data_IF_340106532630
#
_entry.id   IF_340106532630
#
_cell.length_a   1.000
_cell.length_b   1.000
_cell.length_c   1.000
_cell.angle_alpha   90.00
_cell.angle_beta   90.00
_cell.angle_gamma   90.00
#
_symmetry.space_group_name_H-M   'P 1'
#
loop_
_entity.id
_entity.type
_entity.pdbx_description
1 polymer ?
#
# COMPACT_ATOMS: atom_id res chain seq x y z
N UNK A 1 -11.48 -21.56 -14.88
CA UNK A 1 -10.57 -20.82 -15.12
C UNK A 1 -10.87 -19.07 -15.32
N UNK A 2 -11.87 -18.98 -15.48
CA UNK A 2 -12.60 -17.50 -16.00
C UNK A 2 -13.11 -16.97 -14.11
N UNK A 3 -13.50 -18.25 -13.01
CA UNK A 3 -14.12 -17.93 -11.50
C UNK A 3 -12.56 -17.34 -10.79
N UNK A 4 -11.74 -18.00 -11.11
CA UNK A 4 -10.42 -17.55 -10.66
C UNK A 4 -9.97 -16.27 -10.98
N UNK A 5 -10.01 -16.25 -11.74
CA UNK A 5 -9.26 -14.99 -12.54
C UNK A 5 -10.55 -13.58 -11.65
N UNK A 6 -11.48 -13.78 -12.00
CA UNK A 6 -12.73 -12.58 -11.11
C UNK A 6 -12.43 -12.30 -10.18
N UNK A 7 -12.19 -13.62 -8.95
CA UNK A 7 -12.18 -13.78 -7.36
C UNK A 7 -10.95 -12.98 -7.25
N UNK A 8 -9.31 -12.87 -8.04
CA UNK A 8 -8.23 -12.00 -8.22
C UNK A 8 -8.82 -10.46 -8.21
N UNK A 9 -9.44 -10.18 -8.89
CA UNK A 9 -9.78 -8.86 -9.21
C UNK A 9 -10.73 -8.00 -7.98
N UNK A 10 -11.30 -8.79 -7.74
CA UNK A 10 -12.33 -8.53 -6.46
C UNK A 10 -11.61 -7.83 -5.23
N UNK A 11 -10.60 -9.10 -4.95
CA UNK A 11 -9.58 -9.14 -3.70
C UNK A 11 -8.83 -7.49 -3.92
N UNK A 12 -7.87 -7.16 -4.95
CA UNK A 12 -7.29 -6.15 -5.74
C UNK A 12 -7.86 -5.05 -5.38
N UNK A 13 -9.53 -4.81 -6.01
CA UNK A 13 -10.46 -3.67 -6.08
C UNK A 13 -11.01 -3.62 -4.42
N UNK A 14 -11.37 -4.71 -3.67
CA UNK A 14 -11.60 -4.15 -2.50
C UNK A 14 -10.49 -3.29 -1.44
N UNK A 15 -9.06 -4.31 -1.91
CA UNK A 15 -7.67 -3.90 -1.22
C UNK A 15 -7.27 -1.97 -1.88
N UNK A 16 -7.94 -1.55 -2.65
CA UNK A 16 -7.79 -0.21 -3.28
C UNK A 16 -8.64 0.67 -2.57
N UNK A 17 -9.78 -0.07 -2.70
CA UNK A 17 -11.10 1.18 -2.43
C UNK A 17 -10.93 1.14 -0.91
N UNK A 18 -10.06 0.20 -0.13
CA UNK A 18 -9.82 0.48 1.48
C UNK A 18 -8.84 1.49 1.50
N UNK A 19 -7.76 1.67 0.88
CA UNK A 19 -6.37 2.28 0.96
C UNK A 19 -6.79 3.68 0.46
N UNK A 20 -7.94 3.32 -0.74
CA UNK A 20 -8.76 5.37 -1.08
C UNK A 20 -9.18 5.58 0.48
N UNK A 21 -10.12 5.11 0.79
CA UNK A 21 -10.55 5.29 1.88
C UNK A 21 -9.70 5.61 3.03
N UNK A 22 -8.54 5.18 3.72
CA UNK A 22 -8.00 5.16 4.77
C UNK A 22 -7.48 6.53 4.09
N UNK A 23 -7.12 6.83 3.03
CA UNK A 23 -6.41 8.37 2.48
C UNK A 23 -7.53 9.70 2.49
N UNK A 24 -8.60 9.20 1.75
CA UNK A 24 -9.41 10.46 1.54
C UNK A 24 -9.70 10.21 3.70
N UNK A 25 -9.78 9.61 4.21
CA UNK A 25 -10.00 9.75 5.69
C UNK A 25 -8.91 10.37 6.43
N UNK A 26 -7.48 10.16 6.26
CA UNK A 26 -6.44 11.27 6.71
C UNK A 26 -6.47 12.27 6.25
N UNK A 27 -6.46 12.66 4.67
CA UNK A 27 -6.54 14.21 4.19
C UNK A 27 -7.99 15.06 4.74
N UNK A 28 -9.29 14.33 5.09
CA UNK A 28 -10.04 14.84 6.04
C UNK A 28 -9.77 15.60 7.24
N UNK A 29 -9.24 14.46 8.03
CA UNK A 29 -8.98 15.11 9.15
C UNK A 29 -7.68 15.87 9.21
N UNK A 30 -6.83 15.94 8.37
CA UNK A 30 -5.80 17.00 7.95
C UNK A 30 -6.34 18.01 7.85
N UNK A 31 -7.64 18.30 7.23
CA UNK A 31 -8.11 19.59 6.80
C UNK A 31 -8.44 19.95 7.81
N UNK A 32 -10.18 19.29 8.38
CA UNK A 32 -10.50 19.57 9.78
C UNK A 32 -10.26 19.66 10.98
N UNK A 33 -9.69 18.55 11.04
CA UNK A 33 -8.57 18.92 12.78
C UNK A 33 -9.70 18.12 13.27
N UNK A 34 -10.63 17.12 12.81
CA UNK A 34 -11.37 16.31 14.19
C UNK A 34 -10.70 15.14 14.40
N UNK A 35 -10.59 15.08 15.76
CA UNK A 35 -9.76 14.02 16.57
C UNK A 35 -10.72 12.95 17.47
N UNK A 36 -11.71 12.28 16.92
CA UNK A 36 -12.46 11.73 18.14
C UNK A 36 -11.91 10.21 18.10
N UNK A 37 -11.92 9.65 19.31
CA UNK A 37 -11.34 8.54 19.29
C UNK A 37 -12.14 7.76 18.40
N UNK A 38 -12.85 7.32 18.73
CA UNK A 38 -13.97 6.04 17.21
C UNK A 38 -13.53 6.33 15.70
N UNK A 39 -12.76 7.94 15.79
CA UNK A 39 -12.14 7.92 14.27
C UNK A 39 -11.09 6.58 14.26
N UNK A 40 -9.98 7.15 14.75
CA UNK A 40 -8.71 6.07 15.14
C UNK A 40 -9.50 4.63 15.23
N UNK A 41 -10.58 4.19 16.21
CA UNK A 41 -11.21 3.14 15.94
C UNK A 41 -11.39 2.36 14.16
N UNK A 42 -12.14 3.37 13.75
CA UNK A 42 -13.07 3.18 12.27
C UNK A 42 -11.69 2.80 11.51
N UNK A 43 -10.55 3.95 11.55
CA UNK A 43 -9.01 3.89 11.04
C UNK A 43 -8.76 2.23 11.25
N UNK A 44 -8.09 1.53 12.21
CA UNK A 44 -8.10 0.54 12.31
C UNK A 44 -8.06 -0.78 11.55
N UNK A 45 -9.51 -0.71 11.87
CA UNK A 45 -10.61 -1.67 10.98
C UNK A 45 -10.68 -1.74 9.98
N UNK A 46 -10.49 -0.18 8.86
CA UNK A 46 -10.05 -0.02 7.37
C UNK A 46 -8.72 -0.36 7.15
N UNK A 47 -8.14 -0.28 7.94
CA UNK A 47 -6.31 -0.55 7.85
C UNK A 47 -6.37 -2.03 8.06
N UNK A 48 -6.77 -3.21 9.06
CA UNK A 48 -6.82 -4.29 8.79
C UNK A 48 -7.60 -4.77 7.74
N UNK A 49 -8.46 -4.90 7.43
CA UNK A 49 -9.35 -4.75 6.25
C UNK A 49 -8.59 -4.91 4.90
N UNK A 50 -7.94 -3.31 4.75
CA UNK A 50 -6.60 -3.30 3.45
C UNK A 50 -5.77 -4.02 3.58
N UNK A 51 -5.40 -4.88 4.54
CA UNK A 51 -3.96 -5.92 5.07
C UNK A 51 -4.49 -6.99 4.63
N UNK A 52 -5.88 -7.51 5.25
CA UNK A 52 -5.90 -8.77 5.07
C UNK A 52 -6.43 -8.60 3.20
N UNK A 53 -6.93 -7.70 2.32
CA UNK A 53 -7.20 -8.18 1.44
C UNK A 53 -6.05 -8.27 0.72
N UNK A 54 -5.12 -7.44 0.84
CA UNK A 54 -3.36 -7.58 0.57
C UNK A 54 -2.89 -8.84 0.43
N UNK A 55 -3.04 -9.64 2.02
CA UNK A 55 -2.65 -10.82 2.15
C UNK A 55 -3.27 -12.10 0.74
N UNK A 56 -4.90 -11.75 1.21
CA UNK A 56 -5.71 -12.69 0.00
C UNK A 56 -5.02 -12.40 -1.49
N UNK A 57 -4.65 -11.11 -2.15
CA UNK A 57 -4.83 -10.90 -3.43
C UNK A 57 -2.89 -11.54 -3.84
N UNK A 58 -1.96 -11.35 -2.56
CA UNK A 58 -1.07 -11.99 -2.80
C UNK A 58 -0.76 -13.38 -2.60
N UNK A 59 -1.97 -14.13 -1.96
CA UNK A 59 -1.35 -15.52 -2.09
C UNK A 59 -2.25 -15.76 -3.15
N UNK A 60 -3.41 -14.94 -3.95
CA UNK A 60 -4.12 -16.09 -4.78
C UNK A 60 -2.91 -15.59 -6.00
N UNK A 61 -2.19 -14.60 -6.17
CA UNK A 61 -1.65 -14.46 -7.85
C UNK A 61 -0.49 -15.69 -7.82
N UNK A 62 -0.44 -15.32 -8.87
CA UNK A 62 0.16 -17.40 -9.73
C UNK A 62 1.71 -16.50 -10.05
N UNK A 63 1.97 -15.57 -9.93
CA UNK A 63 3.56 -14.95 -10.54
C UNK A 63 4.36 -15.81 -9.46
N UNK A 64 5.15 -16.38 -9.95
CA UNK A 64 6.20 -16.95 -8.94
C UNK A 64 6.78 -16.15 -8.44
N UNK A 65 7.56 -16.42 -7.50
CA UNK A 65 8.81 -15.96 -6.94
C UNK A 65 8.93 -14.46 -5.97
N UNK A 66 7.82 -13.23 -5.63
CA UNK A 66 7.22 -12.29 -5.76
C UNK A 66 6.33 -12.21 -4.54
N UNK A 67 5.48 -13.29 -4.77
CA UNK A 67 3.86 -13.15 -3.83
C UNK A 67 4.54 -12.90 -2.36
N UNK A 68 5.59 -13.31 -2.00
CA UNK A 68 6.11 -12.91 -0.11
C UNK A 68 5.80 -11.50 -0.08
N UNK A 69 6.30 -10.47 -1.10
CA UNK A 69 6.58 -8.97 -0.69
C UNK A 69 5.20 -8.28 -0.84
N UNK A 70 4.13 -8.86 -1.56
CA UNK A 70 2.72 -8.61 -1.30
C UNK A 70 2.26 -8.92 -0.06
N UNK A 71 2.46 -10.37 0.32
CA UNK A 71 1.85 -11.05 1.43
C UNK A 71 2.42 -10.04 2.91
N UNK A 72 3.87 -9.65 2.63
CA UNK A 72 4.57 -9.24 3.63
C UNK A 72 3.85 -7.64 4.02
N UNK A 73 3.82 -6.97 2.63
CA UNK A 73 2.90 -5.28 2.85
C UNK A 73 1.50 -5.86 3.60
N UNK A 74 1.34 -6.77 3.00
CA UNK A 74 -0.49 -7.16 3.87
C UNK A 74 -0.55 -6.89 5.24
N UNK A 75 0.88 -7.88 5.48
CA UNK A 75 0.66 -8.35 7.37
C UNK A 75 1.25 -6.81 7.95
N UNK A 76 2.35 -6.26 7.42
CA UNK A 76 2.60 -5.04 7.55
C UNK A 76 1.18 -4.56 8.22
N UNK A 77 0.76 -4.08 6.99
CA UNK A 77 -0.87 -3.35 7.11
C UNK A 77 -1.66 -3.40 7.92
N UNK A 78 -2.03 -5.03 8.67
CA UNK A 78 -2.47 -5.65 9.17
C UNK A 78 -2.35 -5.02 10.37
N UNK A 79 -0.83 -5.63 10.57
CA UNK A 79 -0.30 -5.00 12.11
C UNK A 79 -0.66 -3.53 12.25
N UNK A 80 -0.28 -2.85 11.86
CA UNK A 80 -0.80 -1.37 11.84
C UNK A 80 -2.18 -0.95 12.31
N UNK A 81 -3.32 -1.63 11.01
CA UNK A 81 -4.33 -2.38 11.69
C UNK A 81 -4.83 -2.30 12.68
N UNK A 82 -4.38 -3.65 13.60
CA UNK A 82 -4.57 -4.20 14.64
C UNK A 82 -4.47 -2.83 15.56
N UNK A 83 -2.96 -2.66 15.26
CA UNK A 83 -2.07 -1.82 16.43
C UNK A 83 -3.44 -0.54 16.64
N UNK A 84 -3.52 0.06 15.75
CA UNK A 84 -4.47 1.30 15.53
C UNK A 84 -5.69 1.17 16.29
N UNK A 85 -6.49 0.05 16.31
CA UNK A 85 -7.67 -0.50 17.14
C UNK A 85 -7.74 -0.95 18.18
N UNK A 86 -6.54 -1.45 19.10
CA UNK A 86 -6.59 -1.49 20.53
C UNK A 86 -5.36 -1.35 21.12
N UNK A 87 -4.66 -0.51 20.74
CA UNK A 87 -3.92 0.62 21.55
C UNK A 87 -4.05 2.05 21.07
N UNK A 88 -4.62 2.52 22.35
CA UNK A 88 -5.64 3.84 22.20
C UNK A 88 -3.82 4.90 22.75
N UNK A 89 -3.11 4.38 22.98
CA UNK A 89 -1.72 5.81 23.26
C UNK A 89 -0.80 4.96 22.44
N UNK A 90 -0.67 4.94 20.66
CA UNK A 90 -0.11 4.31 20.09
C UNK A 90 1.34 5.60 19.71
N UNK A 91 2.62 4.67 20.24
CA UNK A 91 3.67 5.43 20.32
C UNK A 91 3.97 5.45 18.37
N UNK A 92 4.06 6.85 17.98
CA UNK A 92 4.02 7.02 16.47
C UNK A 92 5.79 6.58 15.81
N UNK A 93 6.39 6.62 16.94
CA UNK A 93 7.80 5.69 16.02
C UNK A 93 7.37 4.28 15.70
N UNK A 94 6.48 3.21 16.17
CA UNK A 94 5.64 1.64 16.18
C UNK A 94 5.32 2.24 14.78
N UNK A 95 4.38 2.87 14.84
CA UNK A 95 3.13 3.30 13.62
C UNK A 95 4.40 3.74 12.38
N UNK A 96 5.18 4.66 12.48
CA UNK A 96 6.26 5.03 11.30
C UNK A 96 7.14 3.77 10.95
N UNK A 97 7.46 2.92 11.72
CA UNK A 97 8.59 1.83 11.63
C UNK A 97 7.85 0.52 10.39
N UNK A 98 6.17 0.80 11.34
CA UNK A 98 5.38 -0.25 10.35
C UNK A 98 5.22 0.38 8.89
N UNK A 99 5.05 1.41 8.40
CA UNK A 99 5.14 1.97 7.08
C UNK A 99 5.88 1.95 6.37
N UNK A 100 7.09 2.31 7.10
CA UNK A 100 8.97 1.87 6.56
C UNK A 100 9.12 0.69 6.15
N UNK A 101 8.27 -0.39 6.80
CA UNK A 101 8.54 -1.84 6.00
C UNK A 101 7.22 -2.07 5.44
N UNK A 102 5.71 -1.24 5.13
CA UNK A 102 5.24 -1.42 4.09
C UNK A 102 5.50 -0.79 3.15
N UNK A 103 6.26 0.42 3.16
CA UNK A 103 7.12 1.20 2.06
C UNK A 103 8.05 0.42 1.08
N UNK A 104 8.35 -0.15 2.14
CA UNK A 104 10.11 -0.95 1.67
C UNK A 104 9.44 -2.09 0.93
N UNK A 105 8.35 -2.86 1.19
CA UNK A 105 7.93 -4.15 0.64
C UNK A 105 7.25 -3.80 -0.37
N UNK A 106 6.60 -2.39 -0.81
CA UNK A 106 5.65 -2.41 -2.14
C UNK A 106 6.69 -1.91 -2.75
N UNK A 107 7.92 -0.97 -2.29
CA UNK A 107 8.89 -0.75 -3.04
C UNK A 107 10.26 -1.77 -4.17
N UNK A 108 10.14 -2.80 -3.05
CA UNK A 108 10.84 -3.63 -3.57
C UNK A 108 9.91 -4.65 -4.77
N UNK A 109 8.13 -4.78 -4.40
CA UNK A 109 7.62 -5.56 -5.46
C UNK A 109 7.63 -4.71 -6.69
N UNK A 110 7.59 -3.41 -6.72
CA UNK A 110 7.18 -2.34 -8.02
C UNK A 110 8.57 -2.50 -8.67
N UNK A 111 9.60 -2.32 -8.20
CA UNK A 111 11.00 -2.14 -8.39
C UNK A 111 11.76 -3.77 -9.17
N UNK A 112 11.35 -4.79 -8.29
CA UNK A 112 10.96 -6.13 -9.36
C UNK A 112 10.12 -6.66 -10.08
N UNK A 113 9.18 -5.65 -9.90
CA UNK A 113 8.07 -5.87 -11.31
C UNK A 113 8.75 -4.89 -12.78
N UNK A 114 9.22 -4.12 -12.19
CA UNK A 114 9.47 -3.04 -13.49
C UNK A 114 10.91 -3.84 -14.46
N UNK A 115 11.28 -4.85 -13.67
CA UNK A 115 12.76 -5.43 -14.35
C UNK A 115 12.28 -6.51 -14.98
N UNK A 116 10.57 -6.73 -14.61
CA UNK A 116 10.24 -7.75 -15.78
C UNK A 116 9.44 -7.41 -16.76
N UNK A 117 9.12 -5.75 -16.96
CA UNK A 117 8.42 -5.07 -18.02
C UNK A 117 8.94 -4.39 -19.18
N UNK A 118 10.39 -5.14 -19.44
CA UNK A 118 11.49 -4.22 -20.18
C UNK A 118 11.36 -4.69 -21.29
N UNK A 119 9.90 -5.40 -21.65
CA UNK A 119 9.60 -5.30 -23.21
C UNK A 119 8.03 -4.07 -23.61
N UNK A 120 7.93 -3.21 -22.31
CA UNK A 120 6.72 -2.47 -21.99
C UNK A 120 7.27 -1.06 -21.72
N UNK A 121 8.48 -0.59 -22.40
CA UNK A 121 8.94 0.99 -21.45
C UNK A 121 8.44 1.77 -21.07
N UNK A 122 7.41 2.28 -21.47
CA UNK A 122 6.14 2.99 -20.70
C UNK A 122 6.15 2.42 -19.30
N UNK A 123 5.54 1.24 -18.86
CA UNK A 123 5.03 0.70 -17.67
C UNK A 123 6.35 -0.05 -16.86
N UNK A 124 7.76 -0.13 -17.20
CA UNK A 124 8.71 -0.21 -16.57
C UNK A 124 8.95 0.95 -15.95
N UNK A 125 9.03 2.28 -16.83
CA UNK A 125 9.23 3.06 -16.09
C UNK A 125 8.67 3.89 -14.57
N UNK A 126 6.98 3.33 -15.19
CA UNK A 126 5.62 3.63 -13.96
C UNK A 126 5.98 3.01 -12.69
N UNK A 127 6.45 1.26 -12.97
CA UNK A 127 6.81 0.70 -11.93
C UNK A 127 7.91 1.07 -11.59
N UNK A 128 9.06 1.35 -12.28
CA UNK A 128 10.61 2.11 -11.23
C UNK A 128 9.86 3.40 -10.61
N UNK A 129 9.66 4.23 -11.52
CA UNK A 129 9.11 5.11 -10.55
C UNK A 129 8.28 5.17 -9.49
N UNK A 130 7.22 4.09 -9.36
CA UNK A 130 6.60 3.92 -7.97
C UNK A 130 7.11 3.28 -6.95
N UNK A 131 8.15 2.54 -7.62
CA UNK A 131 9.44 1.75 -6.62
C UNK A 131 10.13 3.15 -5.68
N UNK A 132 10.45 3.47 -6.28
CA UNK A 132 11.27 4.77 -6.29
C UNK A 132 10.75 5.45 -5.20
N UNK A 133 9.21 6.27 -5.54
CA UNK A 133 8.85 6.87 -4.77
C UNK A 133 8.56 6.35 -3.15
N UNK A 134 8.12 4.85 -3.50
CA UNK A 134 7.98 4.19 -2.41
C UNK A 134 8.96 3.92 -1.25
N UNK A 135 10.10 4.08 -2.36
CA UNK A 135 11.17 3.99 -0.75
C UNK A 135 11.58 4.83 -0.09
N UNK A 136 11.29 6.18 -1.18
CA UNK A 136 11.75 7.75 -0.72
C UNK A 136 10.48 7.72 0.67
N UNK A 137 9.24 7.32 0.93
CA UNK A 137 8.76 7.33 2.08
C UNK A 137 8.72 6.57 2.82
N UNK A 138 9.50 5.49 2.66
CA UNK A 138 10.42 4.42 3.79
C UNK A 138 11.25 5.36 4.35
N UNK A 139 12.25 5.95 3.35
CA UNK A 139 13.15 7.11 4.15
C UNK A 139 12.66 8.44 5.22
N UNK A 140 11.75 9.20 4.16
CA UNK A 140 10.94 9.95 4.92
C UNK A 140 10.62 9.35 6.52
N UNK A 141 9.74 8.34 6.70
CA UNK A 141 9.13 7.51 7.71
C UNK A 141 10.16 7.03 8.72
N UNK A 142 10.90 6.82 8.05
CA UNK A 142 12.35 6.45 9.06
C UNK A 142 13.21 7.54 9.72
N UNK A 143 13.29 8.58 9.09
CA UNK A 143 13.86 9.84 9.38
C UNK A 143 12.52 10.59 10.62
N UNK A 144 11.12 10.40 10.40
CA UNK A 144 10.37 10.79 11.56
C UNK A 144 10.70 9.80 13.01
N UNK A 145 11.13 8.61 12.43
CA UNK A 145 10.84 7.07 13.85
C UNK A 145 12.18 7.63 14.54
N UNK A 146 12.89 7.95 13.78
CA UNK A 146 14.31 8.19 15.39
C UNK A 146 14.27 9.77 14.91
N UNK A 147 13.60 11.06 14.62
CA UNK A 147 13.29 12.39 15.39
C UNK A 147 14.49 12.88 14.27
N UNK A 148 15.28 12.97 13.35
CA UNK A 148 15.95 13.39 12.42
C UNK A 148 15.11 14.57 11.48
N UNK A 149 14.05 14.63 11.94
CA UNK A 149 13.04 15.39 11.24
C UNK A 149 11.69 15.61 12.56
N UNK A 150 11.83 16.57 12.28
CA UNK A 150 10.81 16.88 13.51
C UNK A 150 9.53 17.17 12.92
N UNK A 151 8.68 16.45 13.41
CA UNK A 151 7.29 16.89 13.33
C UNK A 151 6.69 18.10 14.24
N UNK A 152 5.89 18.73 13.53
CA UNK A 152 5.21 20.26 14.59
C UNK A 152 4.19 19.29 15.68
N UNK A 153 4.67 18.99 16.79
CA UNK A 153 3.62 18.15 17.46
C UNK A 153 2.11 18.96 17.32
N UNK A 154 2.55 20.26 17.63
CA UNK A 154 1.16 21.17 17.66
C UNK A 154 0.42 21.16 16.65
N UNK A 155 1.06 20.40 15.22
CA UNK A 155 0.06 20.65 14.10
C UNK A 155 0.06 18.53 13.87
N UNK A 156 -1.00 17.85 14.24
CA UNK A 156 -1.16 16.46 13.58
C UNK A 156 -1.25 16.65 12.35
N UNK A 157 -2.37 17.31 11.55
CA UNK A 157 -2.43 18.09 9.92
C UNK A 157 -1.48 17.58 9.28
N UNK A 158 -0.11 17.43 9.46
CA UNK A 158 0.87 17.38 9.10
C UNK A 158 1.06 15.88 9.34
N UNK A 159 1.04 15.07 9.84
CA UNK A 159 0.93 13.47 10.14
C UNK A 159 0.13 12.94 9.42
N UNK A 160 -0.83 13.46 9.11
CA UNK A 160 -1.94 13.28 8.77
C UNK A 160 -1.79 13.04 7.48
N UNK A 161 -1.30 14.15 6.82
CA UNK A 161 -1.27 14.70 4.87
C UNK A 161 0.25 13.43 4.66
N UNK A 162 1.01 12.96 5.16
CA UNK A 162 2.27 11.94 4.88
C UNK A 162 1.55 10.75 4.86
N UNK A 163 0.25 10.48 5.87
CA UNK A 163 -0.21 9.11 5.63
C UNK A 163 -1.52 8.99 5.04
N UNK A 164 -1.77 9.67 4.78
CA UNK A 164 -2.97 10.17 3.30
C UNK A 164 -2.30 10.16 2.14
N UNK A 165 -0.80 10.48 1.91
CA UNK A 165 -0.10 10.46 0.87
C UNK A 165 0.79 8.92 0.75
N UNK A 166 0.29 8.60 1.46
CA UNK A 166 1.05 6.97 1.14
C UNK A 166 0.22 6.56 1.13
N UNK A 167 -1.08 6.12 1.60
CA UNK A 167 -2.11 4.71 0.98
C UNK A 167 -2.60 5.67 -0.12
N UNK A 168 -2.76 6.44 -0.16
CA UNK A 168 -3.40 6.94 -1.93
C UNK A 168 -2.24 6.64 -2.86
N UNK A 169 -0.83 6.86 -2.72
CA UNK A 169 -0.25 6.16 -3.78
C UNK A 169 -0.06 4.73 -3.57
N UNK A 170 0.15 4.07 -2.35
CA UNK A 170 -0.07 2.55 -2.40
C UNK A 170 -1.20 2.24 -3.04
N UNK A 171 -2.35 2.80 -3.06
CA UNK A 171 -3.58 2.41 -3.90
C UNK A 171 -3.43 2.31 -5.37
N UNK A 172 -2.35 3.52 -5.78
CA UNK A 172 -2.45 3.89 -6.95
C UNK A 172 -1.54 2.92 -7.75
N UNK A 173 -0.48 2.20 -6.83
CA UNK A 173 0.70 1.34 -7.24
C UNK A 173 -0.21 0.12 -7.37
N UNK A 174 -1.12 -0.23 -6.35
CA UNK A 174 -2.16 -1.52 -6.22
C UNK A 174 -2.68 -1.42 -7.83
N UNK A 175 -3.26 -0.40 -8.57
CA UNK A 175 -4.14 -0.06 -9.73
C UNK A 175 -3.40 -0.67 -10.35
N UNK A 176 -2.24 -0.31 -10.73
CA UNK A 176 -1.18 -0.28 -11.93
C UNK A 176 -1.00 -2.02 -11.93
N UNK A 177 -0.43 -2.19 -11.09
CA UNK A 177 -0.38 -4.23 -11.02
C UNK A 177 -1.39 -5.09 -11.21
N UNK A 178 -2.80 -4.56 -11.15
CA UNK A 178 -4.21 -5.26 -11.57
C UNK A 178 -4.26 -4.97 -13.07
N UNK A 179 -3.67 -4.27 -13.55
CA UNK A 179 -3.51 -3.96 -15.19
C UNK A 179 -2.57 -4.77 -15.83
N UNK A 180 -1.32 -5.15 -15.09
CA UNK A 180 -0.53 -6.43 -15.77
C UNK A 180 -0.79 -7.68 -16.60
N UNK A 181 -1.85 -8.04 -16.05
CA UNK A 181 -2.44 -9.68 -16.86
C UNK A 181 -2.64 -9.25 -18.09
N UNK A 182 -3.30 -8.64 -18.47
CA UNK A 182 -4.54 -8.33 -19.77
C UNK A 182 -3.60 -8.47 -21.07
N UNK A 183 -2.34 -7.93 -20.78
CA UNK A 183 -1.41 -7.85 -22.44
C UNK A 183 -1.23 -8.92 -22.75
N UNK A 184 -0.60 -10.05 -21.86
CA UNK A 184 -0.15 -11.21 -22.46
C UNK A 184 -1.02 -12.55 -22.69
N UNK A 185 -1.83 -11.97 -22.85
CA UNK A 185 -2.91 -13.31 -23.56
C UNK A 185 -3.18 -13.41 -24.78
N UNK A 186 -3.20 -12.62 -25.84
CA UNK A 186 -3.32 -12.21 -26.82
C UNK A 186 -2.08 -12.57 -28.05
N UNK A 187 -0.82 -13.47 -27.40
CA UNK A 187 0.36 -13.49 -28.72
C UNK A 187 0.72 -15.04 -28.46
N UNK A 188 -0.20 -15.81 -28.60
CA UNK A 188 0.22 -17.63 -28.32
C UNK A 188 -0.83 -17.85 -29.60
N UNK A 189 -1.61 -17.75 -30.48
CA UNK A 189 -2.25 -18.61 -31.51
C UNK A 189 -1.51 -17.83 -32.85
N UNK A 190 -0.58 -18.21 -33.20
CA UNK A 190 0.31 -18.71 -34.89
C UNK A 190 -0.26 -19.71 -34.89
N UNK A 191 -1.15 -20.41 -35.79
CA UNK A 191 -1.20 -21.92 -36.79
C UNK A 191 -0.11 -21.52 -37.54
N UNK A 192 1.56 -22.67 -36.99
CA UNK A 192 1.77 -22.93 -37.99
C UNK A 192 0.81 -24.46 -38.80
#
# INVERSE_FOLDING_TARGET
MIQRLMSKWWWLGLCVASEVAISVFYFYHAAYGVHSPDAVGLLGKLTLAAGVCTIAAGALTTTEGKRWLLVLNGLCCSSLGLYLTFWTRSAFRTMALLIVLMAMSLGTYELATAGRLRTQRALEWLAGAAGIVSLGFAVVFLAFAFRWIKLNPASPAQTFLWLGSFFGFSALCMLGTARLPLGHAKFGSSPG
#
